data_IF_275165686266
#
_entry.id   IF_275165686266
#
_cell.length_a   1.000
_cell.length_b   1.000
_cell.length_c   1.000
_cell.angle_alpha   90.00
_cell.angle_beta   90.00
_cell.angle_gamma   90.00
#
_symmetry.space_group_name_H-M   'P 1'
#
loop_
_entity.id
_entity.type
_entity.pdbx_description
1 polymer ?
#
# COMPACT_ATOMS: atom_id res chain seq x y z
N UNK A 1 8.55 -4.35 40.85
CA UNK A 1 9.39 -3.64 40.95
C UNK A 1 8.45 -2.02 40.31
N UNK A 2 7.58 -1.17 41.13
CA UNK A 2 6.70 -0.21 40.87
C UNK A 2 7.31 1.17 40.14
N UNK A 3 7.67 1.25 39.28
CA UNK A 3 7.91 2.36 38.30
C UNK A 3 7.39 3.64 38.35
N UNK A 4 7.50 4.59 38.99
CA UNK A 4 6.61 5.82 39.34
C UNK A 4 6.95 6.80 38.01
N UNK A 5 6.02 7.16 37.15
CA UNK A 5 6.30 8.03 36.49
C UNK A 5 5.62 9.38 36.57
N UNK A 6 6.07 10.71 36.69
CA UNK A 6 5.93 11.42 37.00
C UNK A 6 6.02 12.83 35.13
N UNK A 7 4.63 13.16 34.94
CA UNK A 7 4.48 13.78 33.59
C UNK A 7 4.54 15.30 33.91
N UNK A 8 5.44 16.15 33.74
CA UNK A 8 5.16 17.91 33.75
C UNK A 8 4.97 18.61 32.42
N UNK A 9 3.64 19.21 32.04
CA UNK A 9 3.64 19.94 31.16
C UNK A 9 3.91 21.19 31.73
N UNK A 10 4.95 22.20 30.64
CA UNK A 10 5.31 23.12 31.05
C UNK A 10 5.50 24.28 29.78
N UNK A 11 5.69 25.58 29.53
CA UNK A 11 5.76 26.36 28.70
C UNK A 11 6.50 27.15 29.00
N UNK A 12 7.58 27.20 27.63
CA UNK A 12 9.11 27.61 28.07
C UNK A 12 10.52 26.68 28.13
N UNK A 13 11.66 26.81 28.59
CA UNK A 13 12.71 25.98 28.55
C UNK A 13 12.43 25.18 29.83
N UNK A 14 12.27 23.75 29.07
CA UNK A 14 12.41 22.71 30.36
C UNK A 14 13.69 22.06 30.73
N UNK A 15 14.67 22.21 30.48
CA UNK A 15 15.73 22.07 31.31
C UNK A 15 16.09 22.81 32.67
N UNK A 16 15.89 23.89 32.84
CA UNK A 16 15.97 24.61 34.26
C UNK A 16 15.03 23.87 35.30
N UNK A 17 13.63 23.67 34.58
CA UNK A 17 12.57 22.80 35.16
C UNK A 17 12.99 21.57 35.70
N UNK A 18 13.62 20.62 34.59
CA UNK A 18 14.03 19.48 34.90
C UNK A 18 14.94 19.16 35.95
N UNK A 19 15.87 19.91 36.27
CA UNK A 19 16.63 20.26 37.07
C UNK A 19 16.20 20.59 38.31
N UNK A 20 15.21 21.51 38.71
CA UNK A 20 14.50 22.34 40.05
C UNK A 20 13.53 20.66 40.39
N UNK A 21 12.94 20.23 39.38
CA UNK A 21 12.23 18.75 40.20
C UNK A 21 13.15 17.87 40.65
N UNK A 22 14.24 17.69 39.74
CA UNK A 22 14.97 16.64 40.38
C UNK A 22 15.76 16.95 41.39
N UNK A 23 16.05 18.25 41.66
CA UNK A 23 16.89 18.85 43.36
C UNK A 23 15.52 18.61 44.26
N UNK A 24 14.25 19.33 44.21
CA UNK A 24 12.96 18.63 45.13
C UNK A 24 12.99 16.98 45.41
N UNK A 25 12.77 16.66 44.16
CA UNK A 25 12.71 15.08 44.66
C UNK A 25 13.90 14.47 45.28
N UNK A 26 14.82 14.61 45.11
CA UNK A 26 16.15 14.56 46.12
C UNK A 26 16.21 14.87 47.25
N UNK A 27 15.53 16.25 47.69
CA UNK A 27 15.52 16.88 49.22
C UNK A 27 14.47 16.51 49.64
N UNK A 28 13.32 15.69 48.97
CA UNK A 28 12.02 14.37 49.76
C UNK A 28 12.49 12.93 49.96
N UNK A 29 12.97 12.42 49.20
CA UNK A 29 13.68 11.27 49.51
C UNK A 29 15.03 10.99 48.59
N UNK A 30 16.72 10.71 49.41
CA UNK A 30 17.59 10.81 48.87
C UNK A 30 18.39 9.77 47.96
N UNK A 31 17.50 8.29 48.33
CA UNK A 31 17.63 7.13 47.93
C UNK A 31 17.12 6.82 46.57
N UNK A 32 15.92 7.69 46.14
CA UNK A 32 15.03 7.41 45.15
C UNK A 32 16.44 7.76 43.88
N UNK A 33 16.09 6.77 42.95
CA UNK A 33 16.93 6.80 41.58
C UNK A 33 16.17 7.36 40.54
N UNK A 34 16.14 8.78 40.56
CA UNK A 34 15.50 9.52 39.28
C UNK A 34 16.36 9.16 37.74
N UNK A 35 15.67 8.47 37.66
CA UNK A 35 15.51 8.22 36.21
C UNK A 35 16.15 9.58 35.06
N UNK A 36 16.82 9.80 33.90
CA UNK A 36 17.12 10.53 33.15
C UNK A 36 16.01 11.78 33.06
N UNK A 37 15.82 13.14 33.51
CA UNK A 37 14.46 13.96 33.16
C UNK A 37 14.53 13.87 31.50
N UNK A 38 14.11 13.38 30.76
CA UNK A 38 14.21 13.28 29.09
C UNK A 38 12.62 14.38 28.55
N UNK A 39 12.97 14.73 27.72
CA UNK A 39 11.85 15.22 26.99
C UNK A 39 10.85 14.73 26.60
N UNK A 40 9.50 14.91 26.62
CA UNK A 40 8.18 13.88 25.97
C UNK A 40 8.89 13.80 25.09
N UNK A 41 9.22 14.65 24.35
CA UNK A 41 9.50 14.69 22.43
C UNK A 41 10.81 13.38 22.47
N UNK A 42 11.70 13.30 22.95
CA UNK A 42 12.73 12.02 22.62
C UNK A 42 12.02 10.80 23.16
N UNK A 43 11.16 10.99 24.54
CA UNK A 43 10.41 9.59 24.67
C UNK A 43 9.76 8.98 23.84
N UNK A 44 9.00 10.06 22.99
CA UNK A 44 7.73 9.93 21.67
C UNK A 44 8.96 9.48 20.32
N UNK A 45 10.06 10.19 19.97
CA UNK A 45 10.89 9.86 18.99
C UNK A 45 11.34 8.49 19.53
N UNK A 46 11.93 8.10 20.58
CA UNK A 46 12.17 6.92 20.42
C UNK A 46 11.20 5.85 20.35
N UNK A 47 10.05 5.99 20.88
CA UNK A 47 8.82 4.57 20.59
C UNK A 47 8.88 5.01 18.88
N UNK A 48 8.54 5.98 18.41
CA UNK A 48 8.26 6.15 16.75
C UNK A 48 9.39 5.74 15.85
N UNK A 49 10.41 5.36 16.19
CA UNK A 49 11.64 4.83 15.32
C UNK A 49 11.11 3.55 14.89
N UNK A 50 10.91 2.48 16.41
CA UNK A 50 10.61 1.00 16.02
C UNK A 50 9.30 1.17 14.93
N UNK A 51 8.37 1.86 15.12
CA UNK A 51 7.25 1.94 14.30
C UNK A 51 7.37 2.45 13.10
N UNK A 52 8.25 3.56 12.93
CA UNK A 52 8.53 3.89 11.62
C UNK A 52 9.47 2.79 11.04
N UNK A 53 10.13 2.16 11.53
CA UNK A 53 11.16 0.87 10.81
C UNK A 53 10.19 -0.13 10.46
N UNK A 54 9.44 -0.58 11.12
CA UNK A 54 8.56 -1.78 10.35
C UNK A 54 7.42 -0.98 9.12
N UNK A 55 6.98 0.06 9.26
CA UNK A 55 6.10 1.12 8.18
C UNK A 55 7.16 1.03 6.91
N UNK A 56 8.63 1.39 7.29
CA UNK A 56 9.24 1.34 5.69
C UNK A 56 9.37 -0.20 5.21
N UNK A 57 9.78 -1.01 6.22
CA UNK A 57 9.71 -2.66 5.59
C UNK A 57 8.20 -2.99 5.11
N UNK A 58 7.35 -3.02 5.50
CA UNK A 58 6.11 -3.10 5.39
C UNK A 58 5.87 -2.22 3.46
N UNK A 59 5.80 -1.25 3.82
CA UNK A 59 5.97 -0.30 2.36
C UNK A 59 7.32 -0.69 1.48
N UNK A 60 8.36 -1.05 1.68
CA UNK A 60 8.69 -2.28 0.41
C UNK A 60 8.33 -3.58 0.25
N UNK A 61 8.03 -4.02 1.39
CA UNK A 61 7.40 -5.25 0.94
C UNK A 61 5.99 -5.55 -0.03
N UNK A 62 5.14 -4.23 0.28
CA UNK A 62 4.25 -3.89 -0.23
C UNK A 62 4.45 -3.12 -1.60
N UNK A 63 5.64 -2.36 -2.11
CA UNK A 63 6.29 -2.36 -2.92
C UNK A 63 6.69 -3.24 -4.23
N UNK A 64 7.03 -4.48 -3.62
CA UNK A 64 7.45 -5.51 -4.45
C UNK A 64 6.49 -6.37 -4.46
N UNK A 65 5.32 -6.65 -3.87
CA UNK A 65 4.17 -7.25 -4.09
C UNK A 65 3.22 -6.35 -5.31
N UNK A 66 3.72 -5.07 -5.02
CA UNK A 66 2.78 -4.74 -6.29
C UNK A 66 3.41 -4.59 -7.63
N UNK A 67 4.63 -4.48 -8.05
CA UNK A 67 5.39 -5.12 -8.46
C UNK A 67 5.13 -6.66 -9.53
N UNK A 68 5.40 -7.10 -8.25
CA UNK A 68 4.79 -8.97 -8.79
C UNK A 68 3.61 -8.67 -9.35
N UNK A 69 2.48 -8.27 -8.98
CA UNK A 69 1.24 -8.25 -9.26
C UNK A 69 1.25 -7.34 -10.80
N UNK A 70 1.77 -6.40 -10.93
CA UNK A 70 1.72 -5.67 -12.47
C UNK A 70 2.42 -6.59 -13.16
N UNK A 71 3.67 -7.09 -12.93
CA UNK A 71 4.27 -8.58 -13.97
C UNK A 71 3.18 -9.52 -14.37
N UNK A 72 2.58 -10.07 -13.14
CA UNK A 72 1.61 -11.05 -13.34
C UNK A 72 0.21 -11.00 -14.10
N UNK A 73 0.15 -9.84 -14.16
CA UNK A 73 -1.11 -9.00 -14.73
C UNK A 73 -0.46 -8.75 -16.24
N UNK A 74 0.80 -8.28 -16.76
CA UNK A 74 1.26 -8.11 -18.21
C UNK A 74 1.51 -9.14 -18.55
N UNK A 75 2.14 -10.28 -17.71
CA UNK A 75 2.01 -11.72 -18.63
C UNK A 75 0.73 -12.51 -19.05
N UNK A 76 0.10 -12.41 -17.81
CA UNK A 76 -1.18 -12.99 -18.28
C UNK A 76 -1.95 -12.13 -19.31
N UNK A 77 -2.05 -10.91 -19.87
CA UNK A 77 -3.09 -10.33 -20.32
C UNK A 77 -1.91 -10.14 -22.29
N UNK A 78 -0.61 -10.37 -21.76
CA UNK A 78 0.05 -10.37 -23.21
C UNK A 78 0.45 -12.06 -23.57
N UNK A 79 -0.27 -13.08 -22.44
CA UNK A 79 -0.33 -14.54 -23.10
C UNK A 79 -2.08 -14.31 -23.88
N UNK A 80 -3.23 -13.72 -23.05
CA UNK A 80 -4.48 -13.94 -23.83
C UNK A 80 -4.55 -12.88 -24.94
N UNK A 81 -4.03 -12.10 -25.12
CA UNK A 81 -3.50 -10.92 -26.07
C UNK A 81 -2.92 -11.82 -27.37
N UNK A 82 -1.78 -12.69 -27.15
CA UNK A 82 -1.30 -13.17 -28.20
C UNK A 82 -2.12 -14.61 -28.59
N UNK A 83 -2.89 -15.15 -27.63
CA UNK A 83 -3.68 -16.19 -28.65
C UNK A 83 -4.98 -15.94 -29.06
N UNK A 84 -5.16 -14.81 -29.08
CA UNK A 84 -6.73 -13.91 -29.78
C UNK A 84 -6.15 -12.99 -30.65
N UNK A 85 -5.06 -12.82 -30.87
CA UNK A 85 -4.71 -11.93 -32.49
C UNK A 85 -4.98 -11.94 -34.05
N UNK A 86 -5.14 -13.20 -34.03
CA UNK A 86 -5.80 -14.20 -35.19
C UNK A 86 -7.51 -13.03 -35.07
N UNK A 87 -8.28 -13.71 -34.37
CA UNK A 87 -9.39 -13.14 -34.20
C UNK A 87 -9.93 -11.64 -34.02
N UNK A 88 -8.89 -10.96 -33.22
CA UNK A 88 -8.62 -8.96 -33.88
C UNK A 88 -8.13 -8.61 -34.77
N UNK A 89 -7.07 -9.36 -35.27
CA UNK A 89 -6.86 -9.25 -37.05
C UNK A 89 -8.19 -9.46 -38.10
N UNK A 90 -8.85 -10.48 -37.60
CA UNK A 90 -10.08 -10.94 -38.95
C UNK A 90 -11.13 -9.56 -38.20
N UNK A 91 -11.27 -9.16 -36.95
CA UNK A 91 -12.46 -7.87 -36.57
C UNK A 91 -11.50 -7.07 -37.18
N UNK A 92 -10.34 -6.53 -37.50
CA UNK A 92 -9.80 -5.03 -37.89
C UNK A 92 -9.94 -5.41 -39.35
N UNK A 93 -9.64 -6.59 -40.29
CA UNK A 93 -9.66 -6.44 -41.50
C UNK A 93 -11.31 -6.50 -41.45
N UNK A 94 -12.48 -6.80 -41.08
CA UNK A 94 -13.81 -6.70 -41.03
C UNK A 94 -14.06 -4.82 -41.05
N UNK A 95 -13.14 -4.03 -40.44
CA UNK A 95 -13.46 -2.47 -40.33
C UNK A 95 -13.46 -2.22 -38.57
N UNK A 96 -13.15 -2.91 -38.07
CA UNK A 96 -13.26 -2.51 -36.66
C UNK A 96 -12.31 -1.90 -36.16
N UNK A 97 -12.26 -0.58 -35.45
CA UNK A 97 -11.18 0.36 -35.60
C UNK A 97 -10.36 -0.18 -33.99
N UNK A 98 -8.96 0.35 -34.36
CA UNK A 98 -7.57 0.29 -33.19
C UNK A 98 -8.36 0.07 -32.27
N UNK A 99 -9.50 1.09 -31.88
CA UNK A 99 -10.04 1.79 -30.48
C UNK A 99 -10.68 0.71 -29.92
N UNK A 100 -11.35 0.14 -30.39
CA UNK A 100 -12.47 -0.73 -30.60
C UNK A 100 -11.83 -2.44 -30.09
N UNK A 101 -11.24 -2.76 -30.74
CA UNK A 101 -10.32 -3.68 -30.03
C UNK A 101 -9.47 -3.65 -28.83
N UNK A 102 -9.03 -2.23 -28.39
CA UNK A 102 -7.84 -1.86 -27.23
C UNK A 102 -9.28 -2.00 -26.32
N UNK A 103 -10.47 -1.25 -26.29
CA UNK A 103 -10.98 -0.93 -25.19
C UNK A 103 -11.50 -2.56 -24.95
N UNK A 104 -12.13 -3.22 -26.07
CA UNK A 104 -12.58 -4.67 -25.28
C UNK A 104 -11.44 -5.52 -24.58
N UNK A 105 -9.91 -5.50 -24.74
CA UNK A 105 -9.63 -6.10 -23.83
C UNK A 105 -9.27 -5.41 -22.61
N UNK A 106 -9.04 -4.05 -22.75
CA UNK A 106 -8.87 -3.40 -21.76
C UNK A 106 -10.01 -3.89 -20.83
N UNK A 107 -11.42 -3.82 -21.25
CA UNK A 107 -12.79 -3.94 -19.99
C UNK A 107 -12.40 -5.68 -19.66
N UNK A 108 -12.09 -6.43 -20.45
CA UNK A 108 -12.12 -7.72 -19.74
C UNK A 108 -11.23 -7.69 -19.32
N UNK A 109 -9.51 -7.51 -19.45
CA UNK A 109 -8.58 -7.48 -18.31
C UNK A 109 -8.94 -6.95 -17.06
N UNK A 110 -9.67 -5.42 -17.18
CA UNK A 110 -10.22 -4.67 -16.04
C UNK A 110 -11.42 -5.60 -15.10
N UNK A 111 -12.14 -5.97 -15.91
CA UNK A 111 -13.49 -7.48 -14.83
C UNK A 111 -12.57 -8.33 -14.34
N UNK A 112 -11.68 -9.05 -14.74
CA UNK A 112 -10.54 -9.91 -13.58
C UNK A 112 -9.74 -8.79 -13.03
N UNK A 113 -9.21 -7.52 -12.62
CA UNK A 113 -8.87 -7.25 -12.13
C UNK A 113 -9.52 -6.53 -10.95
N UNK A 114 -11.16 -5.90 -11.13
CA UNK A 114 -11.61 -5.88 -10.42
C UNK A 114 -12.41 -6.17 -9.59
N UNK A 115 -12.39 -8.13 -9.40
CA UNK A 115 -12.58 -8.89 -9.14
C UNK A 115 -11.51 -9.40 -7.70
N UNK A 116 -10.59 -9.43 -8.55
CA UNK A 116 -9.64 -9.58 -7.66
C UNK A 116 -8.93 -8.80 -6.60
N UNK A 117 -9.20 -7.46 -6.60
CA UNK A 117 -9.63 -6.05 -5.64
C UNK A 117 -10.94 -6.20 -4.94
N UNK A 118 -11.92 -6.66 -5.12
CA UNK A 118 -13.08 -7.01 -4.46
C UNK A 118 -12.86 -7.93 -3.35
N UNK A 119 -12.14 -9.32 -3.89
CA UNK A 119 -12.33 -10.18 -2.81
C UNK A 119 -10.86 -9.92 -1.91
N UNK A 120 -9.82 -9.30 -3.02
CA UNK A 120 -8.87 -8.62 -2.09
C UNK A 120 -9.69 -7.90 -0.49
N UNK A 121 -10.36 -6.78 -1.08
CA UNK A 121 -10.59 -5.97 -0.04
C UNK A 121 -11.65 -6.63 1.00
N UNK A 122 -12.10 -7.73 0.71
CA UNK A 122 -12.95 -8.74 1.55
C UNK A 122 -12.48 -9.58 2.17
N UNK A 123 -11.19 -9.97 2.37
CA UNK A 123 -10.19 -10.68 2.74
C UNK A 123 -9.62 -9.34 3.49
N UNK A 124 -9.25 -8.79 3.15
CA UNK A 124 -8.44 -7.19 4.19
C UNK A 124 -9.64 -7.22 5.19
N UNK A 125 -10.84 -6.66 5.33
CA UNK A 125 -12.05 -6.32 5.77
C UNK A 125 -12.03 -7.60 6.99
N UNK A 126 -12.01 -8.81 6.48
CA UNK A 126 -11.73 -10.06 7.72
C UNK A 126 -11.16 -9.91 8.31
N UNK A 127 -9.77 -9.80 7.65
CA UNK A 127 -8.45 -9.73 8.52
C UNK A 127 -8.55 -9.27 9.72
N UNK A 128 -9.05 -7.56 9.35
CA UNK A 128 -8.44 -6.44 10.15
C UNK A 128 -10.11 -6.63 11.29
N UNK A 129 -10.67 -7.21 10.91
CA UNK A 129 -11.76 -7.31 11.91
C UNK A 129 -11.41 -8.46 12.92
N UNK A 130 -10.52 -9.59 12.57
CA UNK A 130 -10.47 -10.57 13.63
C UNK A 130 -9.44 -10.20 14.25
N UNK A 131 -8.51 -9.09 13.74
CA UNK A 131 -7.26 -8.40 14.36
C UNK A 131 -7.60 -7.35 15.64
N UNK A 132 -8.76 -6.61 15.26
CA UNK A 132 -9.58 -6.01 15.81
C UNK A 132 -10.11 -6.07 17.49
N UNK A 133 -9.80 -7.51 17.42
CA UNK A 133 -10.62 -7.88 18.97
C UNK A 133 -9.06 -8.13 19.51
N UNK A 134 -7.75 -7.90 18.87
CA UNK A 134 -6.62 -8.23 19.55
C UNK A 134 -5.69 -6.46 20.12
N UNK A 135 -6.87 -5.33 19.13
CA UNK A 135 -5.54 -4.48 18.79
C UNK A 135 -6.86 -3.38 19.67
N UNK A 136 -6.28 -2.70 21.07
CA UNK A 136 -6.28 -1.22 21.25
C UNK A 136 -6.57 -0.23 20.40
N UNK A 137 -7.84 0.64 20.21
CA UNK A 137 -7.61 2.06 19.80
C UNK A 137 -6.75 1.95 17.81
N UNK A 138 -7.06 1.21 16.95
CA UNK A 138 -7.18 1.24 15.57
C UNK A 138 -8.57 1.42 15.14
N UNK A 139 -9.17 2.67 14.73
CA UNK A 139 -10.84 2.11 13.64
C UNK A 139 -10.52 1.72 12.65
N UNK A 140 -10.52 0.57 12.85
CA UNK A 140 -10.65 -0.62 12.23
C UNK A 140 -11.08 -0.78 10.72
N UNK A 141 -11.35 0.05 10.02
CA UNK A 141 -11.78 0.59 8.74
C UNK A 141 -11.39 2.04 8.37
N UNK A 142 -10.52 2.63 7.74
CA UNK A 142 -10.23 4.17 6.89
C UNK A 142 -10.88 3.79 6.10
N UNK A 143 -12.29 4.06 5.46
CA UNK A 143 -12.42 4.27 4.30
C UNK A 143 -11.18 5.17 3.32
N UNK A 144 -10.39 5.79 3.67
CA UNK A 144 -9.79 6.57 2.72
C UNK A 144 -8.45 5.76 2.38
N UNK A 145 -7.90 4.67 3.48
CA UNK A 145 -7.09 4.06 3.47
C UNK A 145 -7.51 3.05 1.97
N UNK A 146 -8.88 2.46 2.38
CA UNK A 146 -9.70 1.30 1.61
C UNK A 146 -9.73 1.43 -0.12
N UNK A 147 -10.31 2.85 0.26
CA UNK A 147 -10.30 3.48 -1.20
C UNK A 147 -9.36 4.31 -1.94
N UNK A 148 -7.94 4.49 -1.60
CA UNK A 148 -6.52 4.95 -2.03
C UNK A 148 -6.24 3.74 -2.58
N UNK A 149 -6.11 2.48 -2.05
CA UNK A 149 -5.50 1.30 -2.12
C UNK A 149 -6.32 0.55 -3.63
N UNK A 150 -7.65 1.03 -3.19
CA UNK A 150 -8.27 0.48 -4.50
C UNK A 150 -8.27 1.06 -5.38
N UNK A 151 -8.30 2.27 -5.36
CA UNK A 151 -7.69 2.86 -6.60
C UNK A 151 -6.72 3.19 -7.22
N UNK A 152 -5.43 2.85 -6.44
CA UNK A 152 -4.10 2.65 -6.80
C UNK A 152 -3.85 1.29 -7.51
N UNK A 153 -4.58 0.36 -6.84
CA UNK A 153 -4.32 -0.93 -7.63
C UNK A 153 -5.23 -1.23 -9.04
N UNK A 154 -6.24 -0.41 -9.37
CA UNK A 154 -7.16 -0.05 -10.52
C UNK A 154 -6.05 0.39 -11.53
N UNK A 155 -5.42 1.70 -11.01
CA UNK A 155 -4.63 2.36 -11.95
C UNK A 155 -2.96 1.57 -12.35
N UNK A 156 -2.94 0.92 -11.30
CA UNK A 156 -1.43 0.17 -11.82
C UNK A 156 -2.11 -1.40 -12.15
N UNK A 157 -3.32 -1.91 -12.28
CA UNK A 157 -3.88 -3.12 -13.21
C UNK A 157 -3.82 -2.51 -14.83
N UNK A 158 -4.92 -1.53 -14.90
CA UNK A 158 -4.77 -0.42 -16.04
C UNK A 158 -3.62 0.03 -17.01
N UNK A 159 -2.75 -0.24 -16.37
CA UNK A 159 -1.39 0.64 -16.60
C UNK A 159 -0.82 -0.97 -17.30
N UNK A 160 -0.39 -1.88 -16.51
CA UNK A 160 0.18 -3.09 -17.46
C UNK A 160 -0.80 -4.07 -18.04
N UNK A 161 -2.23 -3.50 -17.99
CA UNK A 161 -3.47 -4.07 -19.94
C UNK A 161 -2.77 -3.17 -20.53
N UNK A 162 -2.65 -1.98 -20.51
CA UNK A 162 -2.50 -0.99 -21.84
C UNK A 162 -1.32 -1.60 -22.74
N UNK A 163 -0.58 -1.33 -21.65
CA UNK A 163 0.63 -1.81 -22.56
C UNK A 163 1.13 -3.20 -23.67
N UNK A 164 0.66 -4.12 -23.19
CA UNK A 164 -0.17 -5.33 -24.01
C UNK A 164 -0.60 -5.26 -24.93
N UNK A 165 -2.10 -4.58 -24.82
CA UNK A 165 -3.23 -4.62 -25.69
C UNK A 165 -3.00 -3.36 -26.70
N UNK A 166 -2.04 -2.15 -26.32
CA UNK A 166 -1.75 -1.34 -27.30
C UNK A 166 -0.82 -1.93 -28.13
N UNK A 167 0.02 -2.57 -27.76
CA UNK A 167 1.29 -3.69 -28.14
C UNK A 167 0.43 -4.17 -29.92
N UNK A 168 -0.23 -5.09 -28.89
CA UNK A 168 -1.20 -5.75 -30.36
C UNK A 168 -1.82 -5.26 -31.09
N UNK A 169 -2.63 -4.01 -31.03
CA UNK A 169 -3.35 -2.90 -31.75
C UNK A 169 -1.83 -2.56 -32.75
N UNK A 170 -0.91 -2.68 -32.60
CA UNK A 170 0.07 -1.92 -33.47
C UNK A 170 0.56 -3.37 -34.40
N UNK A 171 0.86 -4.10 -34.05
CA UNK A 171 1.18 -5.91 -35.07
C UNK A 171 0.19 -5.82 -36.23
N UNK A 172 1.47 -5.15 -37.22
CA UNK A 172 0.37 -5.01 -38.52
C UNK A 172 -0.80 -6.59 -39.02
N UNK A 173 -1.54 -6.08 -38.87
CA UNK A 173 -2.49 -7.05 -39.25
C UNK A 173 -2.12 -8.11 -40.98
N UNK A 174 -0.93 -7.11 -42.01
CA UNK A 174 -0.77 -8.19 -42.57
C UNK A 174 0.75 -9.09 -42.63
N UNK A 175 1.26 -8.99 -41.42
CA UNK A 175 2.22 -9.63 -40.94
C UNK A 175 1.53 -11.33 -40.92
N UNK A 176 0.36 -11.17 -39.91
CA UNK A 176 -0.22 -12.36 -39.24
C UNK A 176 -1.38 -13.05 -40.45
N UNK A 177 -1.49 -12.56 -41.35
CA UNK A 177 -1.81 -13.20 -43.01
C UNK A 177 -0.47 -14.34 -43.73
N UNK A 178 0.83 -14.01 -43.42
CA UNK A 178 2.48 -13.86 -44.18
C UNK A 178 2.73 -15.31 -43.81
N UNK A 179 2.32 -16.01 -42.43
CA UNK A 179 2.72 -17.37 -42.35
C UNK A 179 1.29 -18.57 -42.06
N UNK A 180 1.35 -18.76 -43.69
CA UNK A 180 1.20 -19.88 -44.29
C UNK A 180 1.83 -20.14 -45.35
#
# INVERSE_FOLDING_TARGET
MSIMSLVVRIAGDTAPVARALTQVIRSLDPNQPVAEARLMEEVISASVLRQRFNMVLLAVFAGTALVLAAVGIYGVMSFFVTRRTHEMGIRMALGARRGDVLGLVLRQGMEVALIGIALGLSGAFAMTRALSTLLFSVKATDPITFSGVSLLLALVALAAIYFPARRATKVDPMIALHYE
#
